data_IF_886971833260
#
_entry.id   IF_886971833260
#
_cell.length_a   1.000
_cell.length_b   1.000
_cell.length_c   1.000
_cell.angle_alpha   90.00
_cell.angle_beta   90.00
_cell.angle_gamma   90.00
#
_symmetry.space_group_name_H-M   'P 1'
#
loop_
_entity.id
_entity.type
_entity.pdbx_description
1 polymer ?
#
# COMPACT_ATOMS: atom_id res chain seq x y z
N UNK A 1 6.41 0.19 6.75
CA UNK A 1 5.52 -0.13 5.04
C UNK A 1 6.11 -0.52 4.09
N UNK A 2 6.00 -1.59 3.16
CA UNK A 2 6.51 -1.75 2.15
C UNK A 2 5.28 -1.49 0.66
N UNK A 3 5.93 -0.46 -0.25
CA UNK A 3 5.14 -0.99 -1.17
C UNK A 3 6.04 -0.90 -2.56
N UNK A 4 5.48 -1.67 -3.72
CA UNK A 4 5.64 -2.19 -4.99
C UNK A 4 4.59 -1.91 -6.01
N UNK A 5 5.34 -1.41 -7.37
CA UNK A 5 4.71 -1.21 -8.61
C UNK A 5 5.15 -2.28 -9.83
N UNK A 6 4.27 -3.23 -10.32
CA UNK A 6 4.62 -3.74 -11.76
C UNK A 6 3.30 -3.29 -12.55
N UNK A 7 3.02 -4.85 -12.45
CA UNK A 7 1.29 -4.61 -13.16
C UNK A 7 0.03 -4.08 -12.45
N UNK A 8 0.41 -3.82 -11.18
CA UNK A 8 -0.63 -3.52 -10.42
C UNK A 8 0.56 -2.67 -9.10
N UNK A 9 -0.47 -2.21 -8.15
CA UNK A 9 -0.28 -1.84 -6.96
C UNK A 9 0.09 -2.44 -5.33
N UNK A 10 1.39 -3.28 -5.10
CA UNK A 10 1.16 -3.85 -3.83
C UNK A 10 2.04 -2.80 -2.89
N UNK A 11 1.24 -3.23 -2.03
CA UNK A 11 1.33 -2.81 -0.25
C UNK A 11 1.33 -3.83 0.66
N UNK A 12 2.22 -3.50 1.57
CA UNK A 12 2.42 -4.60 2.94
C UNK A 12 2.43 -3.52 4.21
N UNK A 13 1.75 -3.44 5.35
CA UNK A 13 1.52 -3.05 6.28
C UNK A 13 2.35 -3.62 7.60
N UNK A 14 3.24 -3.17 7.97
CA UNK A 14 3.88 -4.38 8.95
C UNK A 14 4.26 -3.22 10.64
N UNK A 15 4.23 -3.86 11.41
CA UNK A 15 4.40 -3.41 12.66
C UNK A 15 5.13 -4.07 13.43
N UNK A 16 5.95 -3.42 14.57
CA UNK A 16 6.85 -4.74 15.28
C UNK A 16 7.46 -6.18 13.98
N UNK A 17 7.85 -5.44 12.90
CA UNK A 17 8.48 -7.22 12.43
C UNK A 17 7.27 -7.68 11.80
N UNK A 18 5.83 -7.84 12.40
CA UNK A 18 4.57 -8.69 11.84
C UNK A 18 3.82 -7.88 10.91
N UNK A 19 3.38 -8.61 10.03
CA UNK A 19 2.22 -7.93 8.98
C UNK A 19 1.26 -7.84 9.24
N UNK A 20 0.76 -6.46 9.46
CA UNK A 20 -0.97 -6.62 10.00
C UNK A 20 -1.84 -6.55 8.62
N UNK A 21 -1.49 -6.28 7.63
CA UNK A 21 -2.59 -5.83 6.46
C UNK A 21 -1.57 -5.70 4.98
N UNK A 22 -2.03 -6.24 3.86
CA UNK A 22 -1.91 -6.47 2.62
C UNK A 22 -2.91 -5.48 2.18
N UNK A 23 -2.47 -4.96 0.73
CA UNK A 23 -3.50 -4.35 -0.10
C UNK A 23 -2.56 -4.37 -1.67
N UNK A 24 -3.66 -4.61 -2.47
CA UNK A 24 -3.28 -4.79 -3.56
C UNK A 24 -4.38 -4.22 -4.87
N UNK A 25 -4.02 -3.66 -5.92
CA UNK A 25 -5.29 -2.91 -6.98
C UNK A 25 -4.19 -3.14 -8.04
N UNK A 26 -4.86 -3.83 -9.10
CA UNK A 26 -4.34 -3.42 -10.60
C UNK A 26 -4.54 -1.79 -11.13
N UNK A 27 -3.56 -1.69 -11.97
CA UNK A 27 -3.53 -0.01 -12.24
C UNK A 27 -4.73 -0.08 -13.29
N UNK A 28 -5.17 1.26 -12.75
CA UNK A 28 -6.43 1.50 -13.93
C UNK A 28 -5.66 1.96 -15.43
N UNK A 29 -6.53 2.08 -16.32
CA UNK A 29 -6.26 1.75 -17.67
C UNK A 29 -5.28 3.38 -17.94
N UNK A 30 -5.72 4.53 -17.61
CA UNK A 30 -4.53 5.50 -16.87
C UNK A 30 -3.55 5.48 -16.64
N UNK A 31 -3.30 4.88 -15.59
CA UNK A 31 -1.86 4.85 -15.14
C UNK A 31 -1.42 3.54 -15.88
N UNK A 32 -1.32 2.67 -16.34
CA UNK A 32 -0.48 2.10 -17.24
C UNK A 32 0.41 2.78 -18.12
N UNK A 33 0.29 3.22 -18.44
CA UNK A 33 1.56 4.52 -19.42
C UNK A 33 2.41 5.35 -18.36
N UNK A 34 2.01 5.00 -16.63
CA UNK A 34 2.88 5.85 -16.01
C UNK A 34 4.52 5.67 -15.31
N UNK A 35 5.04 6.63 -15.77
CA UNK A 35 6.70 5.69 -15.67
C UNK A 35 6.53 5.58 -14.48
N UNK A 36 7.85 4.49 -14.12
CA UNK A 36 7.93 3.90 -13.16
C UNK A 36 8.03 4.11 -11.49
N UNK A 37 8.99 5.45 -11.47
CA UNK A 37 8.67 6.41 -10.38
C UNK A 37 7.02 6.83 -9.58
N UNK A 38 6.25 7.47 -10.75
CA UNK A 38 4.92 7.89 -10.73
C UNK A 38 4.61 6.54 -9.93
N UNK A 39 4.37 5.37 -10.65
CA UNK A 39 3.79 4.03 -10.02
C UNK A 39 3.87 3.65 -8.76
N UNK A 40 5.41 3.97 -8.44
CA UNK A 40 5.91 3.63 -7.22
C UNK A 40 5.11 4.37 -6.17
N UNK A 41 5.41 5.95 -6.58
CA UNK A 41 4.74 7.05 -5.94
C UNK A 41 2.85 6.90 -5.65
N UNK A 42 2.31 6.11 -6.77
CA UNK A 42 1.09 5.87 -6.57
C UNK A 42 0.56 4.60 -5.63
N UNK A 43 1.86 4.01 -5.47
CA UNK A 43 1.79 2.32 -4.52
C UNK A 43 1.50 3.24 -3.16
N UNK A 44 2.49 4.20 -2.74
CA UNK A 44 2.71 5.01 -1.53
C UNK A 44 1.27 5.64 -1.08
N UNK A 45 0.94 6.28 -2.21
CA UNK A 45 -0.50 6.96 -2.09
C UNK A 45 -2.22 6.07 -1.79
N UNK A 46 -1.50 4.99 -2.30
CA UNK A 46 -2.94 4.14 -2.53
C UNK A 46 -3.02 3.40 -1.00
N UNK A 47 -1.08 3.13 -0.53
CA UNK A 47 -1.43 2.49 0.61
C UNK A 47 -1.85 3.60 1.72
N UNK A 48 -1.46 5.02 1.60
CA UNK A 48 -2.08 6.00 2.68
C UNK A 48 -3.63 6.11 2.95
N UNK A 49 -4.21 6.02 1.32
CA UNK A 49 -5.69 6.11 1.50
C UNK A 49 -6.22 4.92 1.89
N UNK A 50 -5.79 4.15 2.06
CA UNK A 50 -6.46 2.46 2.90
C UNK A 50 -6.52 2.71 4.49
N UNK A 51 -5.03 3.15 4.25
CA UNK A 51 -4.69 2.33 5.58
C UNK A 51 -4.36 4.10 6.42
N UNK A 52 -5.56 5.35 5.93
CA UNK A 52 -5.42 6.26 6.80
C UNK A 52 -5.26 6.72 8.27
N UNK A 53 -6.73 6.01 8.68
CA UNK A 53 -6.97 6.09 10.40
C UNK A 53 -5.77 5.59 10.57
N UNK A 54 -4.92 4.32 10.47
CA UNK A 54 -3.69 3.78 11.23
C UNK A 54 -2.51 4.72 10.97
N UNK A 55 -2.51 5.15 9.79
CA UNK A 55 -1.18 5.71 9.52
C UNK A 55 -1.38 7.31 9.90
N UNK A 56 -2.09 8.25 10.09
CA UNK A 56 -2.35 9.63 10.16
C UNK A 56 -2.03 9.62 11.95
N UNK A 57 -1.02 10.91 11.99
CA UNK A 57 -0.52 10.76 12.93
C UNK A 57 0.67 10.00 13.41
N UNK A 58 1.19 8.88 13.15
CA UNK A 58 1.59 8.10 13.45
C UNK A 58 3.42 8.04 12.84
N UNK A 59 4.73 8.07 13.43
CA UNK A 59 5.43 8.08 12.02
C UNK A 59 5.99 6.37 11.76
N UNK A 60 6.11 7.03 10.19
CA UNK A 60 5.78 5.62 9.40
C UNK A 60 7.51 5.29 7.87
N UNK A 61 7.87 4.36 8.07
CA UNK A 61 8.98 4.20 7.66
C UNK A 61 8.14 3.42 6.35
N UNK A 62 8.18 3.87 4.83
CA UNK A 62 7.80 3.55 3.36
C UNK A 62 9.29 2.99 3.22
N UNK A 63 8.79 1.48 2.78
CA UNK A 63 10.16 0.72 2.12
C UNK A 63 9.65 0.54 0.38
N UNK A 64 10.38 1.19 -0.51
CA UNK A 64 10.66 1.41 -1.74
C UNK A 64 11.70 0.68 -2.28
N UNK A 65 11.41 -0.10 -3.26
CA UNK A 65 12.68 -0.39 -4.18
C UNK A 65 13.37 0.04 -5.03
N UNK A 66 12.57 1.46 -5.63
CA UNK A 66 13.04 2.65 -6.32
C UNK A 66 13.42 3.89 -5.65
N UNK A 67 14.95 4.15 -5.74
CA UNK A 67 16.07 5.14 -5.50
C UNK A 67 14.78 6.59 -5.93
N UNK A 68 14.82 6.44 -6.50
CA UNK A 68 14.22 7.90 -6.86
C UNK A 68 13.11 8.46 -6.13
N UNK A 69 12.60 7.84 -5.18
CA UNK A 69 11.46 8.43 -4.45
C UNK A 69 11.88 8.22 -3.41
N UNK A 70 12.95 8.57 -2.81
CA UNK A 70 14.02 9.05 -1.59
C UNK A 70 13.72 10.47 -1.99
N UNK A 71 14.11 11.44 -3.01
CA UNK A 71 14.49 12.12 -3.41
C UNK A 71 13.38 13.17 -3.93
N UNK A 72 12.61 12.36 -3.74
CA UNK A 72 10.89 13.30 -4.64
C UNK A 72 10.39 14.25 -4.06
N UNK A 73 10.77 14.69 -2.41
CA UNK A 73 10.50 15.86 -1.92
C UNK A 73 11.41 17.04 -2.32
N UNK A 74 12.74 16.88 -2.74
CA UNK A 74 13.75 17.81 -3.74
C UNK A 74 13.78 18.26 -4.96
N UNK A 75 12.63 17.33 -5.59
CA UNK A 75 12.50 17.57 -6.94
C UNK A 75 12.14 19.24 -7.57
N UNK A 76 13.37 20.16 -7.65
CA UNK A 76 12.35 21.20 -8.34
C UNK A 76 11.03 21.32 -9.34
N UNK A 77 11.61 20.21 -10.53
CA UNK A 77 10.05 20.32 -11.34
C UNK A 77 9.05 18.77 -11.25
N UNK A 78 8.29 19.19 -10.50
CA UNK A 78 7.11 18.35 -10.58
C UNK A 78 5.72 18.34 -11.33
N UNK A 79 5.78 17.35 -12.00
CA UNK A 79 3.99 17.28 -13.01
C UNK A 79 3.10 17.42 -11.61
N UNK A 80 2.15 17.99 -12.75
CA UNK A 80 0.69 18.25 -11.22
C UNK A 80 0.27 17.14 -10.75
N UNK A 81 0.67 15.77 -10.99
CA UNK A 81 0.14 14.49 -10.75
C UNK A 81 0.59 14.67 -8.97
N UNK A 82 2.47 14.53 -9.52
CA UNK A 82 2.95 14.44 -8.81
C UNK A 82 2.79 15.31 -7.35
N UNK A 83 2.63 16.47 -7.86
CA UNK A 83 2.16 17.69 -6.84
C UNK A 83 0.80 17.31 -5.53
N UNK A 84 -0.34 16.65 -6.81
CA UNK A 84 -1.31 16.66 -5.76
C UNK A 84 -0.58 15.21 -4.78
N UNK A 85 0.10 14.25 -5.11
CA UNK A 85 -0.06 13.35 -4.35
C UNK A 85 1.13 13.86 -2.90
N UNK A 86 1.91 14.47 -3.54
CA UNK A 86 2.88 15.16 -2.53
C UNK A 86 2.26 16.00 -1.12
N UNK A 87 1.50 16.96 -2.11
CA UNK A 87 0.30 17.39 -0.83
C UNK A 87 -0.14 16.06 -0.22
N UNK A 88 -0.47 15.20 -0.49
CA UNK A 88 -1.88 14.47 0.53
C UNK A 88 -0.41 13.87 1.48
N UNK A 89 0.78 13.18 1.10
CA UNK A 89 1.77 12.83 1.93
C UNK A 89 2.13 13.63 3.08
N UNK A 90 1.97 14.93 2.36
CA UNK A 90 2.41 16.23 3.73
C UNK A 90 1.80 15.69 4.87
N UNK A 91 0.80 14.98 4.98
CA UNK A 91 -0.54 15.26 6.30
C UNK A 91 0.18 14.06 6.92
N UNK A 92 1.35 13.27 6.48
CA UNK A 92 1.62 12.24 7.22
C UNK A 92 3.41 11.99 7.36
N UNK A 93 3.73 11.46 8.92
CA UNK A 93 4.81 11.43 8.70
C UNK A 93 5.81 10.48 8.43
N UNK A 94 6.08 10.54 6.99
CA UNK A 94 6.75 9.43 6.62
C UNK A 94 8.30 9.73 6.33
N UNK A 95 8.88 8.68 6.54
CA UNK A 95 10.10 7.98 5.85
C UNK A 95 10.47 7.41 4.49
N UNK A 96 10.83 7.72 3.73
CA UNK A 96 10.86 7.11 2.09
C UNK A 96 12.59 6.77 2.62
N UNK A 97 12.82 5.22 2.68
CA UNK A 97 13.80 4.68 2.66
C UNK A 97 13.80 3.46 1.33
N UNK A 98 14.87 3.64 0.72
CA UNK A 98 15.48 2.73 -0.64
C UNK A 98 15.30 1.36 0.25
N UNK A 99 15.11 0.63 -0.16
CA UNK A 99 15.29 -1.03 0.10
C UNK A 99 15.17 -1.75 -0.97
N UNK A 100 16.47 -2.80 -1.60
CA UNK A 100 16.59 -3.89 -2.07
C UNK A 100 15.63 -4.67 -3.03
N UNK A 101 14.78 -4.91 -4.01
CA UNK A 101 14.04 -5.67 -4.36
C UNK A 101 13.78 -7.19 -3.93
N UNK A 102 15.46 -7.80 -3.16
CA UNK A 102 15.10 -9.19 -2.79
C UNK A 102 14.56 -9.19 -1.13
N UNK A 103 14.47 -8.05 -0.67
CA UNK A 103 13.55 -8.23 0.58
C UNK A 103 12.20 -7.42 0.50
N UNK A 104 11.73 -6.75 -0.42
CA UNK A 104 10.43 -6.49 -0.58
C UNK A 104 9.83 -7.71 -1.31
N UNK A 105 10.13 -8.95 -1.65
CA UNK A 105 9.94 -9.93 -1.78
C UNK A 105 7.89 -9.78 -2.16
N UNK A 106 6.94 -9.72 -0.80
CA UNK A 106 5.92 -9.74 -0.90
C UNK A 106 5.21 -8.45 -1.56
N UNK A 107 5.54 -7.47 -1.36
CA UNK A 107 4.35 -6.27 -2.25
C UNK A 107 5.41 -6.66 -3.58
N UNK A 108 6.58 -7.08 -4.28
CA UNK A 108 6.82 -7.34 -5.33
C UNK A 108 5.33 -8.32 -5.92
N UNK A 109 5.65 -9.39 -5.18
CA UNK A 109 4.71 -10.45 -5.50
C UNK A 109 3.18 -9.78 -5.87
N UNK A 110 2.89 -8.88 -4.63
CA UNK A 110 1.15 -8.44 -4.85
C UNK A 110 1.27 -7.76 -6.23
N UNK A 111 2.55 -6.70 -6.79
CA UNK A 111 2.16 -6.28 -7.56
C UNK A 111 1.92 -6.64 -8.96
N UNK A 112 2.09 -8.18 -8.91
CA UNK A 112 2.73 -8.75 -9.94
C UNK A 112 1.66 -9.54 -10.59
N UNK A 113 0.35 -9.63 -9.61
CA UNK A 113 -0.94 -10.21 -9.31
C UNK A 113 -1.84 -9.29 -10.71
N UNK A 114 -2.76 -10.37 -11.64
CA UNK A 114 -3.54 -10.09 -12.37
C UNK A 114 -5.01 -10.19 -12.23
N UNK A 115 -5.77 -10.24 -13.27
CA UNK A 115 -7.01 -10.52 -12.25
C UNK A 115 -7.02 -12.23 -12.65
N UNK A 116 -6.73 -12.88 -13.34
CA UNK A 116 -6.94 -14.26 -13.55
C UNK A 116 -6.30 -15.25 -11.91
N UNK A 117 -5.18 -14.64 -11.44
CA UNK A 117 -4.95 -14.87 -10.28
C UNK A 117 -5.66 -14.66 -9.08
N UNK A 118 -6.54 -12.91 -9.26
CA UNK A 118 -7.62 -12.51 -8.07
C UNK A 118 -8.02 -13.55 -7.57
N UNK A 119 -8.61 -14.73 -8.25
CA UNK A 119 -9.59 -15.39 -7.51
C UNK A 119 -9.21 -16.39 -6.56
N UNK A 120 -7.88 -16.48 -6.33
CA UNK A 120 -7.49 -17.60 -5.20
C UNK A 120 -6.45 -16.73 -3.62
N UNK A 121 -6.98 -15.62 -3.63
CA UNK A 121 -6.23 -14.89 -2.55
C UNK A 121 -7.05 -14.87 -1.38
N UNK A 122 -7.80 -16.44 -0.91
CA UNK A 122 -8.35 -16.31 0.51
C UNK A 122 -7.39 -15.97 1.95
N UNK A 123 -7.48 -14.54 2.33
CA UNK A 123 -7.00 -13.94 3.13
C UNK A 123 -7.64 -15.26 4.35
N UNK A 124 -7.01 -15.95 4.92
CA UNK A 124 -7.30 -16.86 5.81
C UNK A 124 -6.65 -15.83 6.80
N UNK A 125 -7.23 -14.63 7.55
CA UNK A 125 -7.07 -14.07 8.79
C UNK A 125 -6.82 -14.94 10.09
N UNK A 126 -5.84 -15.39 10.77
CA UNK A 126 -6.11 -15.78 11.53
C UNK A 126 -6.54 -15.84 12.64
N UNK A 127 -7.58 -16.14 13.50
CA UNK A 127 -8.37 -15.69 14.27
C UNK A 127 -7.95 -14.51 15.40
N UNK A 128 -6.51 -14.70 15.69
CA UNK A 128 -5.70 -14.14 16.76
C UNK A 128 -5.62 -12.72 16.02
N UNK A 129 -5.28 -12.64 14.88
CA UNK A 129 -5.22 -11.09 14.21
C UNK A 129 -6.34 -9.95 14.16
N UNK A 130 -7.51 -10.84 14.11
CA UNK A 130 -8.32 -10.35 14.15
C UNK A 130 -9.19 -9.87 15.60
N UNK A 131 -8.73 -9.69 16.57
CA UNK A 131 -8.56 -9.98 18.00
C UNK A 131 -8.00 -8.91 18.17
N UNK A 132 -6.71 -8.75 17.78
CA UNK A 132 -5.80 -7.92 18.03
C UNK A 132 -5.98 -6.56 16.99
N UNK A 133 -6.59 -6.58 15.97
CA UNK A 133 -7.09 -5.14 14.99
C UNK A 133 -8.00 -4.73 15.81
N UNK A 134 -9.03 -5.46 16.29
CA UNK A 134 -10.41 -4.84 16.96
C UNK A 134 -9.86 -4.39 18.12
N UNK A 135 -9.25 -4.88 19.29
CA UNK A 135 -8.73 -3.94 20.39
C UNK A 135 -7.83 -2.77 20.20
N UNK A 136 -7.42 -2.29 19.09
CA UNK A 136 -6.80 -1.30 18.32
C UNK A 136 -7.72 -0.50 17.85
N UNK A 137 -8.86 -0.78 17.99
CA UNK A 137 -9.67 0.45 16.91
C UNK A 137 -10.07 -0.07 15.50
N UNK A 138 -9.13 -0.70 14.77
CA UNK A 138 -9.26 -1.07 13.41
C UNK A 138 -10.74 -1.95 12.94
N UNK A 139 -11.32 -1.30 12.32
CA UNK A 139 -12.60 -1.76 11.74
C UNK A 139 -12.22 -3.22 10.43
N UNK A 140 -12.32 -4.17 10.65
CA UNK A 140 -12.29 -4.74 9.22
C UNK A 140 -13.08 -4.79 8.71
N UNK A 141 -13.11 -4.55 6.98
CA UNK A 141 -13.95 -4.99 5.82
C UNK A 141 -13.56 -5.70 5.15
N UNK A 142 -14.71 -6.72 5.13
CA UNK A 142 -14.10 -7.45 3.90
C UNK A 142 -15.20 -7.88 2.88
N UNK A 143 -14.76 -7.71 1.48
CA UNK A 143 -15.37 -7.35 0.17
C UNK A 143 -15.74 -9.24 0.37
N UNK A 144 -17.22 -9.67 -0.02
CA UNK A 144 -17.17 -11.05 -0.25
C UNK A 144 -17.60 -10.61 -1.71
N UNK A 145 -17.38 -11.87 -2.70
CA UNK A 145 -17.22 -12.47 -4.42
C UNK A 145 -18.86 -11.51 -4.67
N UNK A 146 -19.98 -11.52 -3.83
CA UNK A 146 -21.48 -10.80 -3.92
C UNK A 146 -21.17 -9.19 -4.35
N UNK A 147 -20.13 -8.72 -4.18
CA UNK A 147 -19.99 -6.94 -4.13
C UNK A 147 -20.32 -6.32 -3.09
N UNK A 148 -21.14 -6.89 -2.20
CA UNK A 148 -21.47 -6.53 -0.73
C UNK A 148 -20.37 -6.77 -0.12
N UNK A 149 -20.09 -5.44 1.33
CA UNK A 149 -19.27 -5.36 1.93
C UNK A 149 -19.68 -5.45 3.16
N UNK A 150 -19.60 -6.59 3.70
CA UNK A 150 -20.10 -6.75 5.25
C UNK A 150 -18.64 -6.60 6.49
N UNK A 151 -19.53 -6.47 7.28
CA UNK A 151 -19.00 -6.01 8.55
C UNK A 151 -18.68 -7.10 9.33
N UNK A 152 -17.59 -7.99 9.79
CA UNK A 152 -17.02 -9.06 10.56
C UNK A 152 -17.49 -8.68 11.96
N UNK A 153 -18.62 -9.21 12.65
CA UNK A 153 -19.42 -9.28 13.86
C UNK A 153 -18.38 -10.36 14.59
N UNK A 154 -17.96 -10.32 15.45
CA UNK A 154 -17.20 -10.96 16.25
C UNK A 154 -17.79 -12.93 17.11
#
# INVERSE_FOLDING_TARGET
MYTNASNGLGCVLQQRGRVIAYAFRQLKSGEVNYPTHDLELAAVVHALKIWRHYLYGTSCQVMTNHKSLKYIFTQKELNMRQRRWLELIKDYDLDIVYHPSKANVVADALSRKTHQEATVARLTVQTGLQKELMLNGIEVWVQRDSGQLSFLEA
#
